data_IF_973116396780
#
_entry.id   IF_973116396780
#
_cell.length_a   1.000
_cell.length_b   1.000
_cell.length_c   1.000
_cell.angle_alpha   90.00
_cell.angle_beta   90.00
_cell.angle_gamma   90.00
#
_symmetry.space_group_name_H-M   'P 1'
#
loop_
_entity.id
_entity.type
_entity.pdbx_description
1 polymer ?
#
# COMPACT_ATOMS: atom_id res chain seq x y z
N UNK A 1 23.82 -6.10 -3.35
CA UNK A 1 22.46 -6.00 -2.47
C UNK A 1 21.06 -5.64 -3.04
N UNK A 2 20.49 -6.01 -2.83
CA UNK A 2 18.88 -5.57 -3.39
C UNK A 2 18.38 -5.08 -1.94
N UNK A 3 17.63 -3.98 -1.76
CA UNK A 3 16.85 -3.79 -0.85
C UNK A 3 16.03 -3.27 -0.52
N UNK A 4 14.80 -3.20 0.25
CA UNK A 4 13.34 -2.47 -0.14
C UNK A 4 13.58 -1.67 1.65
N UNK A 5 13.09 -0.62 0.93
CA UNK A 5 12.70 0.39 2.25
C UNK A 5 10.90 0.18 2.88
N UNK A 6 10.91 -0.10 3.80
CA UNK A 6 9.52 0.01 4.32
C UNK A 6 9.28 1.52 5.55
N UNK A 7 8.52 2.55 4.52
CA UNK A 7 7.78 3.39 5.31
C UNK A 7 6.98 3.47 6.54
N UNK A 8 7.06 3.71 7.37
CA UNK A 8 6.15 3.61 8.47
C UNK A 8 5.34 4.56 9.08
N UNK A 9 3.94 4.53 8.41
CA UNK A 9 2.79 5.50 8.64
C UNK A 9 2.14 5.33 10.11
N UNK A 10 2.89 4.85 10.91
CA UNK A 10 2.33 4.57 12.43
C UNK A 10 1.51 3.16 12.69
N UNK A 11 1.68 2.49 11.13
CA UNK A 11 0.83 0.97 11.88
C UNK A 11 1.37 0.32 12.92
N UNK A 12 0.75 -1.01 13.61
CA UNK A 12 1.33 -1.99 14.05
C UNK A 12 1.85 -3.06 13.28
N UNK A 13 1.98 -3.32 11.90
CA UNK A 13 2.27 -3.96 11.49
C UNK A 13 3.84 -4.09 10.69
N UNK A 14 3.90 -3.11 10.91
CA UNK A 14 5.93 -2.51 10.60
C UNK A 14 7.15 -3.37 10.55
N UNK A 15 6.96 -3.58 11.64
CA UNK A 15 8.01 -4.84 12.01
C UNK A 15 8.12 -6.37 10.92
N UNK A 16 6.72 -6.79 10.84
CA UNK A 16 6.22 -7.86 10.58
C UNK A 16 6.18 -8.11 9.04
N UNK A 17 5.98 -6.70 8.25
CA UNK A 17 6.40 -6.74 6.98
C UNK A 17 7.65 -7.13 6.39
N UNK A 18 8.82 -6.03 7.39
CA UNK A 18 9.99 -5.71 6.95
C UNK A 18 10.77 -7.41 7.53
N UNK A 19 9.86 -7.91 8.32
CA UNK A 19 10.11 -9.51 8.36
C UNK A 19 9.73 -10.71 7.41
N UNK A 20 9.15 -10.23 7.18
CA UNK A 20 8.36 -11.12 5.89
C UNK A 20 9.16 -10.93 4.20
N UNK A 21 9.90 -9.51 4.42
CA UNK A 21 10.97 -9.01 3.02
C UNK A 21 11.56 -10.08 3.24
N UNK A 22 12.36 -9.92 4.47
CA UNK A 22 13.46 -10.59 5.03
C UNK A 22 13.44 -12.10 5.29
N UNK A 23 12.07 -12.88 5.18
CA UNK A 23 12.37 -14.22 5.27
C UNK A 23 12.15 -14.70 3.41
N UNK A 24 12.28 -14.09 2.94
CA UNK A 24 12.53 -13.69 1.44
C UNK A 24 13.65 -13.60 0.80
N UNK A 25 14.87 -13.78 2.21
CA UNK A 25 15.93 -13.36 1.97
C UNK A 25 16.15 -12.31 0.59
N UNK A 26 15.38 -10.95 0.71
CA UNK A 26 16.01 -9.67 0.93
C UNK A 26 15.95 -8.45 1.70
N UNK A 27 17.03 -7.81 1.87
CA UNK A 27 17.29 -6.88 2.82
C UNK A 27 16.14 -5.85 3.14
N UNK A 28 15.61 -5.43 4.15
CA UNK A 28 14.58 -4.73 4.50
C UNK A 28 15.19 -3.50 5.42
N UNK A 29 14.60 -2.13 5.03
CA UNK A 29 14.88 -0.85 6.13
C UNK A 29 13.73 -0.52 6.25
N UNK A 30 13.78 0.06 7.50
CA UNK A 30 12.46 0.75 8.36
C UNK A 30 12.94 1.77 8.51
N UNK A 31 12.12 2.84 7.61
CA UNK A 31 12.14 4.24 8.12
C UNK A 31 10.73 5.00 8.69
N UNK A 32 11.01 6.10 9.45
CA UNK A 32 9.92 6.73 9.37
C UNK A 32 9.50 7.67 8.51
N UNK A 33 8.01 7.81 8.23
CA UNK A 33 7.44 8.74 7.15
C UNK A 33 8.09 9.99 7.03
N UNK A 34 8.31 10.57 8.16
CA UNK A 34 9.17 12.34 7.92
C UNK A 34 11.16 11.82 8.20
N UNK A 35 11.41 10.60 8.33
CA UNK A 35 12.81 10.59 8.36
C UNK A 35 13.55 10.56 7.10
N UNK A 36 13.13 10.52 5.75
CA UNK A 36 13.56 10.10 4.61
C UNK A 36 12.74 10.78 3.36
N UNK A 37 13.59 11.57 2.65
CA UNK A 37 12.69 12.15 1.33
C UNK A 37 13.24 11.34 0.40
N UNK A 38 12.32 11.97 -0.40
CA UNK A 38 12.35 11.16 -2.26
C UNK A 38 14.15 11.36 -2.58
N UNK A 39 14.24 12.32 -2.78
CA UNK A 39 16.03 12.49 -3.04
C UNK A 39 17.08 11.44 -2.45
N UNK A 40 16.85 11.24 -1.10
CA UNK A 40 17.31 9.91 -0.10
C UNK A 40 17.34 8.93 -0.68
N UNK A 41 16.16 8.41 -0.85
CA UNK A 41 15.41 7.28 -1.29
C UNK A 41 16.49 6.54 -2.61
N UNK A 42 16.06 7.91 -3.17
CA UNK A 42 16.69 7.70 -4.86
C UNK A 42 18.32 7.63 -4.80
N UNK A 43 19.19 7.73 -3.89
CA UNK A 43 20.32 7.88 -3.58
C UNK A 43 21.12 6.69 -3.02
N UNK A 44 19.86 6.37 -2.25
CA UNK A 44 20.23 5.06 -1.47
C UNK A 44 20.20 3.58 -1.57
N UNK A 45 19.65 3.95 -3.31
CA UNK A 45 19.21 3.02 -4.12
C UNK A 45 18.74 1.49 -3.84
N UNK A 46 17.29 2.21 -3.53
CA UNK A 46 16.41 1.05 -2.88
C UNK A 46 15.66 0.24 -4.40
N UNK A 47 15.26 -0.91 -4.04
CA UNK A 47 14.72 -1.47 -5.07
C UNK A 47 13.04 -1.88 -5.49
N UNK A 48 12.47 -1.36 -4.49
CA UNK A 48 11.54 -1.01 -4.18
C UNK A 48 10.59 -0.46 -2.50
N UNK A 49 9.52 -0.16 -2.79
CA UNK A 49 8.97 1.12 -1.58
C UNK A 49 7.89 -0.07 -0.88
N UNK A 50 7.71 0.05 0.29
CA UNK A 50 6.41 -0.83 0.90
C UNK A 50 5.62 0.82 1.75
N UNK A 51 4.41 1.37 1.33
CA UNK A 51 3.93 2.20 2.33
C UNK A 51 2.89 1.55 3.24
N UNK A 52 3.35 1.73 4.35
CA UNK A 52 2.85 0.47 5.39
C UNK A 52 1.00 0.98 5.89
N UNK A 53 0.43 0.28 6.25
CA UNK A 53 -0.87 0.72 6.81
C UNK A 53 -0.86 1.49 8.46
N UNK A 54 -1.77 2.62 8.23
CA UNK A 54 -1.49 3.48 9.52
C UNK A 54 -3.36 3.62 10.05
N UNK A 55 -3.54 4.50 11.06
CA UNK A 55 -4.63 4.55 11.87
C UNK A 55 -5.52 5.66 11.08
N UNK A 56 -4.93 6.66 10.58
CA UNK A 56 -5.47 7.91 10.02
C UNK A 56 -6.09 7.72 8.77
N UNK A 57 -6.89 8.81 8.22
CA UNK A 57 -7.57 9.32 7.33
C UNK A 57 -6.99 9.87 6.22
N UNK A 58 -6.84 9.77 4.96
CA UNK A 58 -5.89 10.70 3.69
C UNK A 58 -6.49 12.13 3.49
N UNK A 59 -7.29 12.38 4.04
CA UNK A 59 -8.03 13.35 3.56
C UNK A 59 -7.81 14.59 4.75
N UNK A 60 -7.06 13.61 6.06
CA UNK A 60 -7.41 14.65 7.90
C UNK A 60 -5.95 15.42 7.33
N UNK A 61 -6.21 16.61 7.27
CA UNK A 61 -4.93 17.28 7.54
C UNK A 61 -3.36 16.94 8.02
N UNK A 62 -3.73 16.43 9.46
CA UNK A 62 -2.73 15.95 10.19
C UNK A 62 -2.56 14.72 10.28
N UNK A 63 -3.04 14.46 9.07
CA UNK A 63 -2.54 12.83 8.78
C UNK A 63 -1.31 12.73 7.86
N UNK A 64 -0.60 11.47 8.29
CA UNK A 64 1.09 11.62 7.91
C UNK A 64 0.72 11.04 6.58
N UNK A 65 1.11 12.41 5.47
CA UNK A 65 1.36 12.95 3.99
C UNK A 65 2.58 12.42 3.50
N UNK A 66 2.75 12.20 2.63
CA UNK A 66 4.34 12.29 1.78
C UNK A 66 4.73 12.87 0.95
N UNK A 67 5.89 13.15 -0.16
CA UNK A 67 5.66 13.81 -1.24
C UNK A 67 5.75 12.87 -2.20
N UNK A 68 4.45 13.13 -3.08
CA UNK A 68 4.26 12.38 -4.48
C UNK A 68 5.10 12.33 -5.25
N UNK A 69 6.77 13.27 -5.41
CA UNK A 69 7.65 13.01 -6.26
C UNK A 69 8.47 11.77 -5.83
N UNK A 70 7.88 10.71 -5.02
CA UNK A 70 8.70 9.34 -4.36
C UNK A 70 7.71 8.53 -5.81
N UNK A 71 6.63 8.69 -6.28
CA UNK A 71 5.93 7.86 -7.34
C UNK A 71 6.42 8.47 -8.72
N UNK A 72 7.11 9.52 -8.86
CA UNK A 72 8.71 9.90 -10.05
C UNK A 72 9.61 8.93 -10.02
N UNK A 73 10.38 8.38 -8.67
CA UNK A 73 11.58 7.82 -8.46
C UNK A 73 12.03 7.03 -9.71
N UNK A 74 10.81 6.08 -10.04
CA UNK A 74 11.04 4.77 -11.08
C UNK A 74 10.81 3.26 -10.27
N UNK A 75 11.02 3.65 -8.85
CA UNK A 75 11.25 2.74 -8.22
C UNK A 75 9.60 2.41 -7.84
N UNK A 76 9.25 1.04 -7.91
CA UNK A 76 7.94 0.67 -7.45
C UNK A 76 7.41 0.27 -6.30
N UNK A 77 6.17 0.74 -5.96
CA UNK A 77 5.85 1.22 -4.54
C UNK A 77 4.52 0.07 -4.73
N UNK A 78 4.47 -0.45 -3.37
CA UNK A 78 3.42 -1.37 -2.84
C UNK A 78 2.39 -0.73 -1.47
N UNK A 79 1.86 0.28 -2.02
CA UNK A 79 0.98 0.35 -0.59
C UNK A 79 -0.11 -0.47 -0.22
N UNK A 80 0.03 -0.63 1.74
CA UNK A 80 -0.78 -1.91 2.21
C UNK A 80 -1.77 -0.83 3.47
N UNK A 81 -3.26 -0.68 3.08
CA UNK A 81 -3.79 0.08 3.91
C UNK A 81 -4.04 1.08 3.91
N UNK A 82 -3.94 2.20 4.74
CA UNK A 82 -3.59 3.21 4.58
C UNK A 82 -2.19 3.85 3.29
N UNK A 83 -1.76 2.97 3.12
CA UNK A 83 -0.73 3.25 2.49
C UNK A 83 -1.42 3.39 1.15
N UNK A 84 -1.76 1.73 0.75
CA UNK A 84 -2.73 2.32 -0.76
C UNK A 84 -3.49 3.55 -0.97
N UNK A 85 -4.09 3.70 0.13
CA UNK A 85 -4.64 4.99 -0.23
C UNK A 85 -4.16 6.07 -0.17
N UNK A 86 -3.09 6.48 0.61
CA UNK A 86 -2.18 7.26 0.51
C UNK A 86 -1.66 7.46 -0.97
N UNK A 87 -1.54 6.48 -1.68
CA UNK A 87 -0.20 6.51 -2.71
C UNK A 87 -1.73 6.86 -3.92
N UNK A 88 -2.98 6.42 -4.32
CA UNK A 88 -3.90 6.47 -4.41
C UNK A 88 -4.44 8.38 -4.16
N UNK A 89 -4.26 8.26 -3.47
CA UNK A 89 -4.54 10.37 -3.26
C UNK A 89 -3.65 10.90 -3.84
N UNK A 90 -1.88 10.60 -3.75
CA UNK A 90 -1.08 11.78 -4.02
C UNK A 90 -1.26 11.20 -5.99
N UNK A 91 -1.72 10.19 -6.14
CA UNK A 91 -1.70 10.19 -7.94
C UNK A 91 -2.69 10.41 -8.46
N UNK A 92 -3.86 11.40 -7.46
CA UNK A 92 -4.90 12.23 -8.00
C UNK A 92 -6.40 11.35 -7.99
N UNK A 93 -6.20 9.83 -6.91
CA UNK A 93 -7.91 8.95 -7.19
C UNK A 93 -8.45 9.99 -6.04
N UNK A 94 -8.93 9.07 -5.35
CA UNK A 94 -10.41 9.69 -4.47
C UNK A 94 -9.90 8.54 -3.55
N UNK A 95 -10.37 9.24 -1.96
CA UNK A 95 -10.75 8.09 -0.94
C UNK A 95 -11.63 8.73 0.13
N UNK A 96 -12.86 7.77 0.26
CA UNK A 96 -14.06 8.05 1.20
C UNK A 96 -14.02 7.27 2.42
N UNK A 97 -14.90 7.00 3.12
CA UNK A 97 -15.82 6.65 4.30
C UNK A 97 -16.62 5.49 3.44
N UNK A 98 -16.35 4.47 3.68
CA UNK A 98 -17.10 3.09 3.18
C UNK A 98 -18.28 3.27 4.16
N UNK A 99 -19.68 3.00 3.29
CA UNK A 99 -20.85 2.54 3.90
C UNK A 99 -20.70 1.63 4.69
N UNK A 100 -20.08 0.68 4.73
CA UNK A 100 -19.87 -0.60 5.55
C UNK A 100 -18.19 -0.82 5.20
N UNK A 101 -18.03 -0.43 6.73
CA UNK A 101 -16.33 -1.47 7.16
C UNK A 101 -16.24 -2.59 6.88
N UNK A 102 -15.27 -3.19 6.82
CA UNK A 102 -14.46 -4.49 6.65
C UNK A 102 -13.43 -4.80 7.42
N UNK A 103 -13.95 -5.55 8.40
CA UNK A 103 -13.03 -6.00 9.71
C UNK A 103 -13.41 -7.46 9.77
N UNK A 104 -11.43 -8.02 9.87
CA UNK A 104 -12.24 -9.43 10.06
C UNK A 104 -11.34 -10.47 8.84
N UNK A 105 -12.33 -11.35 8.58
CA UNK A 105 -12.22 -12.39 7.23
C UNK A 105 -13.28 -12.01 5.96
N UNK A 106 -12.48 -11.32 4.83
CA UNK A 106 -12.78 -11.23 3.69
C UNK A 106 -12.74 -12.27 2.57
N UNK A 107 -13.75 -12.37 1.83
CA UNK A 107 -13.76 -12.89 0.84
C UNK A 107 -13.03 -12.13 -0.50
N UNK A 108 -11.94 -12.80 -0.98
CA UNK A 108 -10.97 -11.18 -2.47
C UNK A 108 -11.17 -11.88 -3.29
N UNK A 109 -11.69 -11.50 -4.28
CA UNK A 109 -12.05 -11.80 -5.80
C UNK A 109 -11.18 -11.04 -6.66
N UNK A 110 -10.11 -11.88 -7.32
CA UNK A 110 -9.26 -11.45 -8.05
C UNK A 110 -9.63 -11.50 -9.94
N UNK A 111 -9.40 -9.63 -9.78
CA UNK A 111 -10.32 -10.00 -11.32
C UNK A 111 -9.42 -9.87 -12.62
N UNK A 112 -7.92 -10.15 -12.31
CA UNK A 112 -6.96 -9.90 -12.93
C UNK A 112 -5.40 -10.64 -12.98
N UNK A 113 -5.35 -11.78 -13.32
CA UNK A 113 -4.77 -12.91 -13.35
C UNK A 113 -3.09 -12.40 -13.59
N UNK A 114 -3.05 -11.08 -14.27
CA UNK A 114 -1.67 -10.58 -14.82
C UNK A 114 -0.72 -9.59 -14.14
N UNK A 115 -1.35 -9.46 -12.60
CA UNK A 115 -0.45 -8.65 -12.12
C UNK A 115 0.56 -9.49 -10.99
N UNK A 116 1.92 -9.13 -11.18
CA UNK A 116 2.65 -9.81 -10.42
C UNK A 116 2.70 -10.56 -9.14
N UNK A 117 1.68 -9.20 -7.75
CA UNK A 117 1.56 -9.87 -6.45
C UNK A 117 0.46 -10.90 -6.33
N UNK A 118 -0.38 -11.10 -7.55
CA UNK A 118 -1.14 -12.37 -7.22
C UNK A 118 -0.74 -13.73 -8.20
N UNK A 119 0.44 -13.35 -8.55
CA UNK A 119 1.47 -14.62 -8.72
C UNK A 119 1.26 -16.01 -8.12
N UNK A 120 0.49 -17.12 -8.26
CA UNK A 120 -0.10 -18.35 -7.64
C UNK A 120 -0.94 -17.98 -6.64
N UNK A 121 -1.83 -16.96 -6.64
CA UNK A 121 -2.59 -16.59 -5.62
C UNK A 121 -4.23 -17.62 -6.50
N UNK A 122 -4.62 -17.95 -5.69
CA UNK A 122 -6.20 -18.37 -5.92
C UNK A 122 -6.82 -17.18 -6.10
N UNK A 123 -8.13 -17.23 -7.30
CA UNK A 123 -8.62 -16.37 -7.98
C UNK A 123 -9.75 -15.86 -6.88
N UNK A 124 -10.29 -17.15 -6.12
CA UNK A 124 -11.07 -16.46 -4.74
C UNK A 124 -10.21 -16.71 -3.23
N UNK A 125 -9.56 -15.92 -2.73
CA UNK A 125 -9.07 -16.29 -1.74
C UNK A 125 -9.31 -15.26 -0.54
N UNK A 126 -9.25 -15.83 0.83
CA UNK A 126 -9.85 -14.94 2.10
C UNK A 126 -8.52 -14.55 3.00
N UNK A 127 -8.65 -12.98 2.67
CA UNK A 127 -7.72 -11.86 3.19
C UNK A 127 -8.59 -11.68 4.56
N UNK A 128 -8.06 -11.03 5.34
CA UNK A 128 -7.96 -10.17 6.67
C UNK A 128 -7.71 -8.70 6.49
N UNK A 129 -9.19 -8.00 6.16
CA UNK A 129 -8.99 -7.03 5.79
C UNK A 129 -9.13 -6.22 7.29
N UNK A 130 -8.83 -4.72 7.63
CA UNK A 130 -9.03 -3.62 8.49
C UNK A 130 -9.17 -2.25 7.87
N UNK A 131 -9.93 -1.87 7.77
CA UNK A 131 -10.37 -0.57 7.23
C UNK A 131 -11.87 -0.02 7.03
N UNK A 132 -11.94 1.29 7.20
CA UNK A 132 -13.15 2.10 7.37
C UNK A 132 -13.16 2.61 6.09
N UNK A 133 -12.12 3.28 5.32
CA UNK A 133 -11.57 3.75 4.27
C UNK A 133 -11.85 3.13 3.09
N UNK A 134 -11.82 3.69 1.81
CA UNK A 134 -11.39 2.81 0.83
C UNK A 134 -11.23 3.53 -0.63
N UNK A 135 -10.85 3.46 -1.44
CA UNK A 135 -10.83 3.82 -2.24
C UNK A 135 -11.77 3.85 -3.30
N UNK A 136 -12.41 5.47 -3.91
CA UNK A 136 -13.51 5.51 -4.62
C UNK A 136 -13.20 5.36 -6.05
N UNK A 137 -12.43 6.85 -6.76
CA UNK A 137 -11.92 6.92 -7.83
C UNK A 137 -10.53 6.50 -7.98
N UNK A 138 -9.74 5.95 -8.92
CA UNK A 138 -9.23 5.49 -9.16
C UNK A 138 -7.98 6.34 -10.20
N UNK A 139 -7.20 6.64 -9.72
CA UNK A 139 -5.86 7.64 -10.61
C UNK A 139 -6.02 7.18 -12.14
N UNK A 140 -5.57 7.88 -12.80
CA UNK A 140 -5.10 7.68 -13.95
C UNK A 140 -4.16 6.49 -13.95
N UNK A 141 -3.86 5.46 -15.34
CA UNK A 141 -2.97 4.76 -15.69
C UNK A 141 -2.84 3.66 -14.73
N UNK A 142 -4.30 3.32 -13.19
CA UNK A 142 -4.00 2.27 -12.49
C UNK A 142 -5.62 1.76 -12.55
N UNK A 143 -5.48 -0.06 -12.66
CA UNK A 143 -6.41 -1.10 -13.04
C UNK A 143 -6.85 -1.48 -11.47
N UNK A 144 -8.08 -2.08 -11.25
CA UNK A 144 -8.43 -2.52 -10.37
C UNK A 144 -8.26 -4.17 -10.99
N UNK A 145 -6.95 -4.85 -9.79
CA UNK A 145 -6.44 -6.04 -10.37
C UNK A 145 -7.82 -7.29 -9.28
N UNK A 146 -8.02 -6.60 -8.10
CA UNK A 146 -9.16 -7.29 -7.18
C UNK A 146 -10.20 -6.59 -6.39
N UNK A 147 -11.08 -7.22 -5.79
CA UNK A 147 -12.11 -6.72 -5.28
C UNK A 147 -12.53 -7.27 -4.35
N UNK A 148 -13.56 -6.79 -2.91
CA UNK A 148 -14.59 -7.51 -2.55
C UNK A 148 -15.98 -7.82 -2.72
N UNK A 149 -17.02 -8.38 -1.51
CA UNK A 149 -18.19 -7.32 -1.72
C UNK A 149 -18.90 -6.04 -1.49
N UNK A 150 -17.82 -5.39 -0.40
CA UNK A 150 -18.06 -3.97 -0.02
C UNK A 150 -17.05 -3.13 -0.59
N UNK A 151 -16.12 -3.69 -1.11
CA UNK A 151 -14.78 -2.53 -1.43
C UNK A 151 -14.42 -3.22 -3.32
N UNK A 152 -14.44 -2.51 -3.97
CA UNK A 152 -14.96 -2.65 -5.44
C UNK A 152 -12.84 -2.57 -5.66
N UNK A 153 -12.34 -1.30 -4.96
CA UNK A 153 -11.20 -1.25 -5.45
C UNK A 153 -10.22 -2.17 -4.19
N UNK A 154 -9.96 -3.47 -4.11
CA UNK A 154 -9.37 -3.82 -2.93
C UNK A 154 -7.89 -4.10 -3.27
N UNK A 155 -7.76 -4.17 -4.45
CA UNK A 155 -6.04 -4.13 -5.39
C UNK A 155 -6.20 -3.66 -6.42
#
# INVERSE_FOLDING_TARGET
MQKILVLDFGGQYNQLIARRVRDLHVYAEIEQFDAITPEEISRRGYKGIIFTGGPNSVYDPESPHYDPKVLELGIPVLGICYGAQLTSWMAGGSVVTAETSEYGKIELHIKKNSSLIFTDVPADSVVWMSHTDRISDLPEGFEITASTDNCPVAA
#
